data_IF_540139407255
#
_entry.id   IF_540139407255
#
_cell.length_a   1.000
_cell.length_b   1.000
_cell.length_c   1.000
_cell.angle_alpha   90.00
_cell.angle_beta   90.00
_cell.angle_gamma   90.00
#
_symmetry.space_group_name_H-M   'P 1'
#
loop_
_entity.id
_entity.type
_entity.pdbx_description
1 polymer ?
#
# COMPACT_ATOMS: atom_id res chain seq x y z
N UNK A 1 3.54 -6.41 6.18
CA UNK A 1 3.59 -7.89 5.80
C UNK A 1 2.50 -8.50 4.54
N UNK A 2 1.61 -8.55 4.71
CA UNK A 2 0.47 -8.97 4.01
C UNK A 2 0.56 -8.24 2.66
N UNK A 3 0.67 -7.19 2.20
CA UNK A 3 1.09 -6.04 0.87
C UNK A 3 2.21 -6.66 0.31
N UNK A 4 3.29 -6.76 0.85
CA UNK A 4 4.83 -7.18 0.64
C UNK A 4 4.67 -8.44 -0.31
N UNK A 5 3.89 -9.16 0.89
CA UNK A 5 3.78 -10.76 0.50
C UNK A 5 2.55 -11.12 -0.67
N UNK A 6 1.75 -9.87 -1.42
CA UNK A 6 1.04 -10.56 -2.30
C UNK A 6 1.74 -9.69 -3.47
N UNK A 7 1.98 -8.42 -3.52
CA UNK A 7 2.86 -7.63 -4.44
C UNK A 7 4.23 -8.42 -4.82
N UNK A 8 5.20 -8.68 -4.09
CA UNK A 8 6.34 -9.03 -4.23
C UNK A 8 7.37 -8.20 -4.28
N UNK A 9 6.68 -6.99 -3.58
CA UNK A 9 7.93 -6.18 -3.82
C UNK A 9 7.56 -5.36 -2.15
N UNK A 10 9.04 -5.10 -1.51
CA UNK A 10 9.53 -4.18 -0.64
C UNK A 10 8.83 -3.04 -0.34
N UNK A 11 8.31 -2.48 0.14
CA UNK A 11 7.91 -1.19 0.52
C UNK A 11 8.60 -0.02 0.51
N UNK A 12 8.41 0.97 -0.37
CA UNK A 12 9.33 2.58 -0.96
C UNK A 12 10.87 2.09 -1.34
N UNK A 13 10.92 0.45 -2.28
CA UNK A 13 12.14 0.32 -2.26
C UNK A 13 13.32 0.64 -2.99
N UNK A 14 12.42 1.99 -3.83
CA UNK A 14 13.33 2.82 -5.12
C UNK A 14 13.45 3.97 -4.76
N UNK A 15 13.48 4.28 -3.32
CA UNK A 15 13.50 5.77 -2.68
C UNK A 15 14.41 5.69 -1.23
N UNK A 16 15.02 6.89 -0.97
CA UNK A 16 15.81 7.01 0.43
C UNK A 16 14.82 6.69 1.56
N UNK A 17 14.99 6.01 2.49
CA UNK A 17 14.49 6.27 3.46
C UNK A 17 14.80 7.02 4.93
N UNK A 18 14.47 8.24 4.64
CA UNK A 18 15.13 9.64 5.34
C UNK A 18 13.97 10.08 6.15
N UNK A 19 13.83 11.08 6.78
CA UNK A 19 13.22 12.38 6.96
C UNK A 19 12.06 12.71 6.32
N UNK A 20 12.33 13.26 5.24
CA UNK A 20 11.41 13.18 3.57
C UNK A 20 10.21 12.55 3.86
N UNK A 21 10.82 11.04 3.33
CA UNK A 21 10.20 10.12 3.76
C UNK A 21 8.90 9.47 4.34
N UNK A 22 9.14 9.93 6.17
CA UNK A 22 8.76 9.57 7.34
C UNK A 22 7.78 11.28 7.29
N UNK A 23 7.84 12.25 6.72
CA UNK A 23 7.15 13.37 6.77
C UNK A 23 5.91 12.52 5.40
N UNK A 24 6.05 12.27 4.40
CA UNK A 24 5.33 11.78 3.40
C UNK A 24 4.26 10.41 3.82
N UNK A 25 4.95 9.86 4.96
CA UNK A 25 4.06 9.03 5.15
C UNK A 25 3.42 9.43 6.48
N UNK A 26 3.67 10.33 7.18
CA UNK A 26 2.37 10.96 8.10
C UNK A 26 1.67 11.83 7.25
N UNK A 27 1.81 12.43 5.93
CA UNK A 27 0.82 12.63 5.52
C UNK A 27 0.03 12.11 4.43
N UNK A 28 -0.26 10.49 5.16
CA UNK A 28 -0.91 9.54 4.15
C UNK A 28 -0.73 9.13 3.56
N UNK A 29 0.74 9.13 2.96
CA UNK A 29 1.78 8.03 1.99
C UNK A 29 1.76 7.08 2.40
N UNK A 30 0.84 5.57 1.56
CA UNK A 30 0.92 4.17 2.04
C UNK A 30 1.38 3.55 0.34
N UNK A 31 2.46 2.23 0.88
CA UNK A 31 2.69 1.24 -0.21
C UNK A 31 1.40 1.55 -0.96
N UNK A 32 1.24 1.19 -2.43
CA UNK A 32 0.34 0.76 -3.57
C UNK A 32 -0.14 -0.74 -2.95
N UNK A 33 -1.13 -0.72 -2.98
CA UNK A 33 -2.02 -2.09 -3.23
C UNK A 33 -2.03 -2.89 -4.28
N UNK A 34 -1.37 -3.78 -4.05
CA UNK A 34 -1.36 -4.83 -6.08
C UNK A 34 -2.94 -4.60 -6.41
N UNK A 35 -3.10 -4.74 -7.86
CA UNK A 35 -4.45 -4.41 -8.25
C UNK A 35 -5.00 -5.21 -7.88
N UNK A 36 -4.32 -6.96 -7.92
CA UNK A 36 -5.12 -7.53 -7.98
C UNK A 36 -5.82 -8.32 -6.74
N UNK A 37 -5.09 -7.79 -5.32
CA UNK A 37 -5.08 -8.12 -3.98
C UNK A 37 -6.65 -8.32 -4.17
N UNK A 38 -7.15 -9.50 -3.28
CA UNK A 38 -8.22 -10.14 -3.09
C UNK A 38 -8.67 -8.88 -1.64
N UNK A 39 -10.26 -8.35 -2.27
CA UNK A 39 -10.86 -7.16 -1.79
C UNK A 39 -10.67 -7.27 -0.54
N UNK A 40 -11.06 -8.49 0.45
CA UNK A 40 -10.89 -8.74 1.65
C UNK A 40 -9.75 -8.64 2.45
N UNK A 41 -8.64 -8.54 1.97
CA UNK A 41 -7.28 -8.51 1.92
C UNK A 41 -7.00 -7.04 2.03
N UNK A 42 -7.50 -6.36 1.06
CA UNK A 42 -7.09 -4.85 0.76
C UNK A 42 -7.83 -4.28 2.04
N UNK A 43 -8.85 -4.84 1.92
CA UNK A 43 -9.57 -4.08 3.29
C UNK A 43 -8.98 -3.56 4.19
N UNK A 44 -8.44 -5.18 4.56
CA UNK A 44 -7.73 -5.14 6.03
C UNK A 44 -6.03 -4.90 6.18
N UNK A 45 -5.53 -4.85 5.03
CA UNK A 45 -4.55 -3.92 4.65
C UNK A 45 -4.51 -2.54 5.37
N UNK A 46 -5.85 -1.74 4.71
CA UNK A 46 -6.34 -0.39 5.07
C UNK A 46 -6.36 -0.05 6.74
N UNK A 47 -6.85 -1.42 6.76
CA UNK A 47 -7.75 -1.02 8.52
C UNK A 47 -6.18 -1.17 9.20
N UNK A 48 -5.22 -2.03 8.78
CA UNK A 48 -3.70 -1.88 9.40
C UNK A 48 -3.09 -1.17 9.45
N UNK A 49 -3.01 0.07 8.48
CA UNK A 49 -3.05 1.48 8.01
C UNK A 49 -3.41 2.21 8.46
N UNK A 50 -4.53 2.30 9.58
CA UNK A 50 -5.00 3.57 9.98
C UNK A 50 -3.77 4.55 10.56
N UNK A 51 -4.14 5.68 10.67
CA UNK A 51 -3.18 7.18 11.41
C UNK A 51 -3.03 6.85 12.65
N UNK A 52 -4.57 6.68 13.24
CA UNK A 52 -5.35 6.23 14.58
C UNK A 52 -4.53 4.89 14.51
N UNK A 53 -3.76 4.74 15.98
CA UNK A 53 -3.57 3.21 16.42
C UNK A 53 -3.98 2.74 17.46
N UNK A 54 -5.47 3.23 17.65
CA UNK A 54 -6.74 2.79 18.60
C UNK A 54 -7.58 1.96 17.05
N UNK A 55 -7.46 2.95 16.10
CA UNK A 55 -8.20 2.10 15.19
C UNK A 55 -8.03 0.99 14.08
N UNK A 56 -6.32 -0.01 14.47
CA UNK A 56 -5.73 -0.35 13.64
C UNK A 56 -6.03 -2.17 14.58
N UNK A 57 -6.40 -3.44 14.10
CA UNK A 57 -6.95 -4.71 14.45
C UNK A 57 -5.48 -4.68 15.39
N UNK A 58 -5.72 -5.22 16.58
CA UNK A 58 -5.46 -6.11 17.64
C UNK A 58 -3.89 -7.29 16.69
N UNK A 59 -3.49 -7.87 17.01
CA UNK A 59 -2.59 -8.97 16.39
C UNK A 59 -3.92 -10.26 16.87
N UNK A 60 -4.44 -10.63 17.83
CA UNK A 60 -5.42 -10.71 18.18
C UNK A 60 -6.29 -11.06 16.95
N UNK A 61 -6.99 -9.93 16.74
CA UNK A 61 -8.06 -9.52 16.04
C UNK A 61 -7.65 -9.86 14.44
N UNK A 62 -6.65 -9.87 14.23
CA UNK A 62 -5.65 -10.62 12.81
C UNK A 62 -5.78 -11.59 13.16
N UNK A 63 -4.83 -12.48 13.68
CA UNK A 63 -5.48 -13.92 13.86
C UNK A 63 -7.11 -14.54 13.41
N UNK A 64 -7.88 -14.10 14.12
CA UNK A 64 -9.25 -14.48 14.22
C UNK A 64 -9.82 -14.43 12.99
N UNK A 65 -9.55 -13.26 12.39
CA UNK A 65 -9.93 -12.92 10.88
C UNK A 65 -9.58 -13.53 10.09
N UNK A 66 -8.06 -13.72 10.14
CA UNK A 66 -7.79 -14.86 9.08
C UNK A 66 -7.83 -16.48 9.42
N UNK A 67 -8.01 -16.64 10.61
CA UNK A 67 -7.78 -18.19 10.85
C UNK A 67 -9.47 -18.27 10.28
N UNK A 68 -10.42 -17.55 10.44
CA UNK A 68 -12.31 -17.57 9.86
C UNK A 68 -11.94 -17.58 8.94
N UNK A 69 -11.52 -17.00 7.89
CA UNK A 69 -11.21 -16.74 6.34
C UNK A 69 -10.31 -18.36 5.71
N UNK A 70 -9.71 -18.44 6.65
CA UNK A 70 -9.07 -20.18 6.46
C UNK A 70 -9.97 -20.78 6.35
N UNK A 71 -10.99 -21.01 7.49
CA UNK A 71 -11.97 -22.06 7.98
C UNK A 71 -13.17 -21.91 6.59
N UNK A 72 -13.50 -20.78 6.29
CA UNK A 72 -14.82 -20.42 5.54
C UNK A 72 -14.45 -20.97 4.03
N UNK A 73 -12.76 -20.66 3.73
CA UNK A 73 -12.58 -21.28 2.37
C UNK A 73 -12.58 -22.47 2.37
N UNK A 74 -12.26 -23.77 3.56
CA UNK A 74 -12.11 -24.80 3.68
C UNK A 74 -13.93 -25.38 3.60
N UNK A 75 -15.05 -24.65 4.51
CA UNK A 75 -15.78 -24.98 4.38
C UNK A 75 -16.96 -24.43 3.03
N UNK A 76 -15.89 -23.98 2.01
CA UNK A 76 -16.87 -23.50 0.89
C UNK A 76 -17.89 -22.31 0.88
N UNK A 77 -17.29 -21.27 1.54
CA UNK A 77 -17.99 -19.98 1.77
C UNK A 77 -18.23 -19.68 0.49
N UNK A 78 -18.70 -18.94 -0.08
CA UNK A 78 -18.77 -18.99 -2.01
C UNK A 78 -18.19 -17.63 -2.11
N UNK A 79 -17.91 -16.54 -1.01
CA UNK A 79 -17.53 -15.41 -1.54
C UNK A 79 -16.26 -14.92 -1.63
N UNK A 80 -15.81 -15.76 -0.19
CA UNK A 80 -14.23 -15.60 -0.28
C UNK A 80 -13.01 -16.46 -1.48
N UNK A 81 -14.00 -18.04 -1.32
CA UNK A 81 -13.48 -18.70 -3.03
C UNK A 81 -13.41 -17.98 -3.83
N UNK A 82 -14.44 -17.23 -4.22
CA UNK A 82 -14.53 -16.57 -5.24
C UNK A 82 -13.67 -15.43 -5.40
N UNK A 83 -13.17 -14.73 -4.16
CA UNK A 83 -12.27 -13.55 -4.44
C UNK A 83 -10.66 -14.54 -4.16
N UNK A 84 -10.82 -15.31 -4.06
CA UNK A 84 -9.13 -16.37 -4.04
C UNK A 84 -9.15 -17.10 -5.43
N UNK A 85 -10.16 -17.39 -6.19
CA UNK A 85 -10.07 -17.80 -7.61
C UNK A 85 -10.00 -16.76 -8.08
N UNK A 86 -10.48 -15.86 -8.27
CA UNK A 86 -10.47 -14.45 -9.47
C UNK A 86 -8.69 -14.03 -9.26
N UNK A 87 -8.33 -13.87 -7.82
CA UNK A 87 -7.01 -13.71 -7.75
C UNK A 87 -5.95 -14.61 -8.57
N UNK A 88 -6.12 -16.28 -8.47
CA UNK A 88 -5.77 -17.28 -8.76
C UNK A 88 -5.66 -17.00 -10.33
N UNK A 89 -6.74 -16.83 -10.87
CA UNK A 89 -7.28 -16.94 -12.32
C UNK A 89 -6.07 -15.08 -12.98
N UNK A 90 -6.27 -14.42 -12.30
CA UNK A 90 -5.33 -13.58 -12.48
C UNK A 90 -4.01 -13.07 -12.95
N UNK A 91 -3.50 -13.67 -11.71
CA UNK A 91 -2.43 -13.91 -11.31
C UNK A 91 -1.64 -15.41 -12.76
N UNK A 92 -1.93 -16.46 -13.06
CA UNK A 92 -1.67 -17.13 -13.25
C UNK A 92 -1.81 -16.79 -15.29
N UNK A 93 -2.23 -15.38 -15.48
CA UNK A 93 -2.46 -15.11 -16.77
C UNK A 93 -1.37 -14.10 -16.62
N UNK A 94 -0.98 -13.00 -15.85
CA UNK A 94 0.18 -12.03 -15.88
C UNK A 94 1.42 -12.67 -15.31
N UNK A 95 1.74 -14.02 -14.68
CA UNK A 95 2.66 -14.70 -14.73
C UNK A 95 3.20 -14.91 -16.42
N UNK A 96 2.34 -15.45 -16.98
CA UNK A 96 2.62 -15.87 -18.56
C UNK A 96 3.02 -14.60 -19.41
N UNK A 97 2.21 -13.65 -19.70
CA UNK A 97 2.00 -12.41 -20.38
C UNK A 97 3.93 -11.52 -19.79
N UNK A 98 3.83 -11.30 -18.58
CA UNK A 98 4.76 -10.45 -18.09
C UNK A 98 5.76 -11.56 -17.48
N UNK A 99 6.87 -11.63 -17.69
CA UNK A 99 8.08 -11.55 -17.04
C UNK A 99 8.78 -10.54 -16.13
N UNK A 100 7.58 -10.28 -15.26
CA UNK A 100 8.27 -9.64 -13.54
C UNK A 100 9.65 -9.29 -13.66
N UNK A 101 9.93 -8.38 -14.12
CA UNK A 101 11.60 -7.51 -14.57
C UNK A 101 11.93 -7.63 -13.09
N UNK A 102 13.13 -9.20 -13.34
CA UNK A 102 13.98 -9.33 -12.10
C UNK A 102 14.73 -8.21 -11.69
N UNK A 103 14.67 -6.95 -12.04
CA UNK A 103 15.46 -5.90 -11.63
C UNK A 103 14.72 -4.62 -10.74
N UNK A 104 14.24 -5.24 -9.95
CA UNK A 104 13.76 -4.55 -8.55
C UNK A 104 15.07 -3.78 -7.88
N UNK A 105 15.80 -2.46 -8.85
CA UNK A 105 16.63 -2.01 -8.20
C UNK A 105 16.48 -1.40 -7.01
N UNK A 106 16.96 -1.78 -5.98
CA UNK A 106 16.79 -1.35 -4.48
C UNK A 106 17.62 0.16 -4.33
N UNK A 107 17.00 1.33 -3.92
CA UNK A 107 17.57 2.63 -3.68
C UNK A 107 19.07 2.33 -2.95
N UNK A 108 19.98 2.84 -2.79
CA UNK A 108 21.10 2.29 -1.65
C UNK A 108 21.11 3.05 -0.67
N UNK A 109 20.31 3.99 -0.10
CA UNK A 109 19.54 4.40 1.07
C UNK A 109 18.07 3.91 1.35
N UNK A 110 17.84 3.26 0.45
CA UNK A 110 16.57 2.35 1.46
C UNK A 110 17.13 1.29 2.29
N UNK A 111 16.74 1.47 3.56
CA UNK A 111 17.33 0.65 5.05
C UNK A 111 16.21 -0.29 5.17
N UNK A 112 16.16 -1.92 5.05
CA UNK A 112 15.49 -2.82 5.58
C UNK A 112 16.00 -3.28 6.58
N UNK A 113 17.11 -3.20 7.64
CA UNK A 113 17.64 -3.76 8.59
C UNK A 113 17.01 -2.83 9.62
N UNK A 114 16.95 -3.45 10.93
CA UNK A 114 16.91 -2.30 12.29
C UNK A 114 18.05 -1.57 12.01
N UNK A 115 17.12 -0.29 12.64
CA UNK A 115 17.70 0.85 13.18
C UNK A 115 17.17 2.05 14.13
N UNK A 116 17.84 3.03 14.40
CA UNK A 116 16.70 3.62 15.33
C UNK A 116 16.94 5.02 14.34
N UNK A 117 15.10 5.11 14.32
CA UNK A 117 14.41 6.35 14.04
C UNK A 117 14.55 7.52 14.70
N UNK A 118 15.16 8.56 14.38
CA UNK A 118 15.24 9.95 15.35
C UNK A 118 14.67 11.21 14.06
N UNK A 119 13.52 10.70 13.92
CA UNK A 119 12.82 12.15 13.33
C UNK A 119 12.02 13.22 14.32
N UNK A 120 12.88 14.53 13.93
CA UNK A 120 11.98 15.69 14.90
C UNK A 120 11.03 16.26 14.21
N UNK A 121 10.06 16.70 14.96
CA UNK A 121 9.06 18.17 14.38
C UNK A 121 8.50 16.80 13.22
N UNK A 122 7.89 15.66 13.19
CA UNK A 122 6.87 14.85 12.54
C UNK A 122 5.76 15.58 12.50
N UNK A 123 4.80 15.48 11.12
CA UNK A 123 3.78 16.52 11.43
C UNK A 123 2.66 14.69 12.27
N UNK A 124 1.50 15.59 12.53
CA UNK A 124 0.09 14.41 13.03
C UNK A 124 -0.09 13.65 11.64
N UNK A 125 -0.12 12.22 12.27
CA UNK A 125 -0.45 10.80 10.83
C UNK A 125 -1.85 11.64 10.65
N UNK A 126 -1.82 11.55 9.32
CA UNK A 126 -3.27 10.99 8.44
C UNK A 126 -3.65 10.05 7.32
N UNK A 127 -5.03 9.66 7.40
CA UNK A 127 -5.08 8.90 6.45
C UNK A 127 -4.90 8.86 4.83
N UNK A 128 -4.64 7.74 4.27
CA UNK A 128 -4.59 8.55 3.10
C UNK A 128 -5.97 8.69 2.42
N UNK A 129 -6.60 9.86 1.24
CA UNK A 129 -7.40 10.21 0.51
C UNK A 129 -7.64 8.97 -0.58
N UNK A 130 -6.44 8.64 -1.09
CA UNK A 130 -6.39 7.06 -2.27
C UNK A 130 -7.12 6.11 -1.54
N UNK A 131 -7.50 5.31 -0.61
CA UNK A 131 -7.90 4.07 -0.27
C UNK A 131 -9.45 4.25 0.10
N UNK A 132 -10.58 5.30 -0.31
CA UNK A 132 -11.53 5.33 -0.41
C UNK A 132 -12.04 5.30 -2.21
N UNK A 133 -10.95 5.82 -2.91
CA UNK A 133 -11.06 5.58 -4.20
C UNK A 133 -11.25 4.41 -4.92
N UNK A 134 -10.09 3.25 -4.30
CA UNK A 134 -9.58 1.80 -4.85
C UNK A 134 -10.68 1.30 -4.22
N UNK A 135 -11.64 1.37 -3.53
CA UNK A 135 -12.54 0.08 -3.26
C UNK A 135 -14.01 0.46 -3.83
N UNK A 136 -14.11 1.90 -4.35
CA UNK A 136 -15.41 2.61 -5.08
C UNK A 136 -15.13 2.02 -6.52
N UNK A 137 -13.97 1.45 -7.31
CA UNK A 137 -14.36 1.64 -8.08
C UNK A 137 -14.74 0.34 -8.51
N UNK A 138 -15.99 0.36 -9.11
CA UNK A 138 -16.75 -0.21 -10.42
C UNK A 138 -16.35 0.33 -11.54
N UNK A 139 -15.14 0.02 -12.24
CA UNK A 139 -15.04 0.92 -13.87
C UNK A 139 -15.30 2.02 -14.21
N UNK A 140 -14.20 2.63 -13.97
CA UNK A 140 -13.91 3.55 -14.97
C UNK A 140 -12.39 3.45 -15.71
N UNK A 141 -12.74 3.54 -16.56
CA UNK A 141 -11.14 4.14 -17.38
C UNK A 141 -11.17 5.72 -17.49
N UNK A 142 -10.54 6.14 -17.02
CA UNK A 142 -9.98 7.26 -16.94
C UNK A 142 -8.71 7.68 -16.67
N UNK A 143 -7.68 7.60 -17.11
CA UNK A 143 -6.27 8.37 -17.58
C UNK A 143 -6.24 9.36 -16.43
N UNK A 144 -5.25 9.42 -15.58
CA UNK A 144 -4.48 10.54 -14.82
C UNK A 144 -3.37 10.97 -15.31
N UNK A 145 -3.67 12.29 -15.92
CA UNK A 145 -2.83 12.89 -16.85
C UNK A 145 -1.74 13.50 -15.79
N UNK A 146 -0.34 14.02 -16.16
CA UNK A 146 0.66 13.88 -15.32
C UNK A 146 0.90 15.45 -14.92
N UNK A 147 -0.31 16.19 -14.86
CA UNK A 147 -0.36 17.85 -15.09
C UNK A 147 -0.64 18.49 -13.62
N UNK A 148 -0.66 17.14 -12.19
CA UNK A 148 -1.32 18.20 -10.61
C UNK A 148 0.11 17.69 -9.95
N UNK A 149 1.14 17.96 -10.42
CA UNK A 149 2.54 18.06 -9.91
C UNK A 149 3.23 18.94 -9.83
N UNK A 150 2.93 19.81 -11.05
CA UNK A 150 4.02 21.32 -10.59
C UNK A 150 3.76 22.42 -10.19
N UNK A 151 2.51 22.66 -9.23
CA UNK A 151 1.95 23.79 -9.16
C UNK A 151 2.65 24.08 -7.74
N UNK A 152 3.72 23.01 -7.52
CA UNK A 152 4.32 23.88 -5.87
C UNK A 152 5.57 24.24 -5.24
N UNK A 153 6.42 24.29 -6.72
CA UNK A 153 7.96 25.25 -6.63
C UNK A 153 7.89 26.43 -7.05
N UNK A 154 7.05 27.36 -7.08
CA UNK A 154 7.68 28.55 -7.53
C UNK A 154 7.29 30.01 -6.63
N UNK A 155 7.11 29.48 -5.28
CA UNK A 155 6.29 30.40 -4.30
C UNK A 155 7.83 30.40 -3.43
N UNK A 156 8.74 30.25 -3.26
CA UNK A 156 10.39 30.78 -2.60
C UNK A 156 11.41 31.17 -3.37
N UNK A 157 11.23 31.91 -4.61
CA UNK A 157 12.33 33.04 -4.63
C UNK A 157 11.93 34.53 -5.32
N UNK A 158 11.71 35.45 -4.78
CA UNK A 158 11.19 37.07 -4.77
C UNK A 158 10.94 37.47 -3.87
N UNK A 159 12.12 37.65 -2.99
CA UNK A 159 12.21 39.06 -2.05
C UNK A 159 13.13 39.03 -1.14
N UNK A 160 14.19 39.76 -1.71
CA UNK A 160 15.46 40.23 -0.95
C UNK A 160 16.19 41.49 -1.98
N UNK A 161 15.44 42.21 -1.84
CA UNK A 161 16.06 43.19 -2.49
C UNK A 161 15.45 45.02 -1.83
#
# INVERSE_FOLDING_TARGET
>A
MINEYISEETPYNNIPHNHALAIKICKGLRPNIFEYTPKLLAELIIECWDAKAENRPTAKELYQTLNKWCNSFRFKDSDIKSQVNEYDDKIKLNRRSEKRSNNIQTHPQAIYTSRLLNFKNLPEPVNSDITKTTLHSECFDCQLDELDLEEINQNEENNTE
#
